data_IF_339630570938
#
_entry.id   IF_339630570938
#
_cell.length_a   1.000
_cell.length_b   1.000
_cell.length_c   1.000
_cell.angle_alpha   90.00
_cell.angle_beta   90.00
_cell.angle_gamma   90.00
#
_symmetry.space_group_name_H-M   'P 1'
#
loop_
_entity.id
_entity.type
_entity.pdbx_description
1 polymer ?
#
# COMPACT_ATOMS: atom_id res chain seq x y z
N UNK A 1 16.26 -4.13 2.30
CA UNK A 1 15.89 -2.67 1.59
C UNK A 1 15.88 -2.93 0.73
N UNK A 2 14.78 -1.68 0.44
CA UNK A 2 13.70 -2.07 -0.93
C UNK A 2 14.26 -1.11 -2.11
N UNK A 3 13.65 -1.63 -3.11
CA UNK A 3 14.58 -1.10 -4.09
C UNK A 3 13.02 -1.11 -5.25
N UNK A 4 13.50 -0.36 -6.37
CA UNK A 4 12.74 0.28 -7.34
C UNK A 4 11.94 -1.14 -7.61
N UNK A 5 10.85 -1.57 -8.12
CA UNK A 5 10.07 -2.97 -8.97
C UNK A 5 10.19 -3.65 -7.72
N UNK A 6 10.14 -3.69 -6.56
CA UNK A 6 10.19 -4.33 -5.63
C UNK A 6 8.77 -4.57 -5.15
N UNK A 7 8.12 -5.99 -4.81
CA UNK A 7 6.96 -6.18 -4.17
C UNK A 7 6.84 -6.74 -2.58
N UNK A 8 6.41 -5.86 -1.93
CA UNK A 8 6.02 -6.25 -0.69
C UNK A 8 4.68 -6.18 -0.43
N UNK A 9 4.43 -7.04 0.76
CA UNK A 9 3.33 -6.59 1.31
C UNK A 9 2.87 -5.84 2.76
N UNK A 10 2.37 -4.49 2.60
CA UNK A 10 2.21 -4.06 3.94
C UNK A 10 1.01 -3.36 4.11
N UNK A 11 0.71 -2.85 4.96
CA UNK A 11 -0.36 -2.31 5.88
C UNK A 11 -0.28 -0.67 5.78
N UNK A 12 -1.55 0.00 5.39
CA UNK A 12 -1.77 1.26 5.08
C UNK A 12 -2.10 1.98 6.97
N UNK A 13 -1.27 2.39 7.58
CA UNK A 13 -1.44 3.09 8.34
C UNK A 13 -1.90 4.42 8.90
N UNK A 14 -1.29 5.00 7.84
CA UNK A 14 -1.79 6.52 7.22
C UNK A 14 -2.25 7.06 6.11
N UNK A 15 -2.90 8.43 6.27
CA UNK A 15 -2.89 8.51 4.96
C UNK A 15 -2.68 10.25 4.68
N UNK A 16 -2.21 10.56 3.38
CA UNK A 16 -2.02 11.82 3.08
C UNK A 16 -3.66 12.83 3.08
N UNK A 17 -3.53 14.07 2.98
CA UNK A 17 -4.51 14.49 2.58
C UNK A 17 -4.90 14.60 1.12
N UNK A 18 -3.91 14.45 0.05
CA UNK A 18 -4.11 14.05 -0.71
C UNK A 18 -4.87 12.60 -1.54
N UNK A 19 -4.99 12.03 -0.20
CA UNK A 19 -5.44 10.76 -0.61
C UNK A 19 -4.54 9.80 -0.95
N UNK A 20 -2.99 9.49 -0.34
CA UNK A 20 -2.84 8.84 -0.76
C UNK A 20 -2.10 7.82 1.00
N UNK A 21 -2.47 6.34 0.65
CA UNK A 21 -1.26 5.83 1.94
C UNK A 21 -0.41 5.61 2.32
N UNK A 22 -0.32 5.60 3.55
CA UNK A 22 1.24 5.78 4.05
C UNK A 22 1.71 4.25 4.53
N UNK A 23 2.59 3.70 4.27
CA UNK A 23 3.02 2.42 5.09
C UNK A 23 4.67 2.35 5.13
N UNK A 24 5.12 1.83 6.02
CA UNK A 24 6.09 1.37 6.21
C UNK A 24 6.85 0.65 5.82
N UNK A 25 8.32 0.34 5.29
CA UNK A 25 8.96 -0.54 4.75
C UNK A 25 10.32 -0.48 4.81
N UNK A 26 10.73 -1.19 5.39
CA UNK A 26 12.46 -1.36 5.75
C UNK A 26 12.60 -0.05 6.26
N UNK A 27 11.79 0.69 7.45
CA UNK A 27 12.25 1.77 8.11
C UNK A 27 12.00 3.50 7.21
N UNK A 28 11.25 2.89 6.01
CA UNK A 28 11.05 4.21 5.18
C UNK A 28 9.44 4.30 5.57
N UNK A 29 9.19 5.69 5.13
CA UNK A 29 7.92 5.90 4.52
C UNK A 29 7.32 5.41 3.14
N UNK A 30 6.22 4.61 2.70
CA UNK A 30 5.88 4.72 1.66
C UNK A 30 4.99 5.15 0.95
N UNK A 31 4.90 6.13 -0.25
CA UNK A 31 3.17 6.42 -0.19
C UNK A 31 2.54 5.78 -1.35
N UNK A 32 1.07 5.08 -0.98
CA UNK A 32 0.84 4.57 -2.22
C UNK A 32 -1.01 5.03 -2.35
N UNK A 33 -1.00 5.72 -3.29
CA UNK A 33 -2.03 6.34 -3.82
C UNK A 33 -3.16 4.92 -4.20
N UNK A 34 -4.39 5.40 -3.64
CA UNK A 34 -5.48 4.87 -4.28
C UNK A 34 -5.82 3.95 -2.74
N UNK A 35 -5.08 3.75 -1.79
CA UNK A 35 -5.53 3.38 -0.27
C UNK A 35 -6.27 3.59 0.43
N UNK A 36 -6.01 2.81 1.48
CA UNK A 36 -7.06 3.86 3.13
C UNK A 36 -6.61 3.03 4.17
N UNK A 37 -6.72 3.55 5.01
CA UNK A 37 -5.81 3.53 6.46
C UNK A 37 -6.68 1.95 6.99
N UNK A 38 -5.58 1.05 7.35
CA UNK A 38 -6.07 -0.09 7.41
C UNK A 38 -6.06 -1.49 6.51
N UNK A 39 -6.18 -1.12 5.40
CA UNK A 39 -5.70 -1.63 4.25
C UNK A 39 -4.60 -2.34 3.75
N UNK A 40 -4.74 -3.27 3.45
CA UNK A 40 -3.32 -4.53 3.30
C UNK A 40 -3.35 -5.04 2.09
N UNK A 41 -1.89 -4.69 1.37
CA UNK A 41 -1.93 -4.53 0.00
C UNK A 41 -0.45 -5.28 -0.34
N UNK A 42 -0.81 -5.65 -1.22
CA UNK A 42 0.72 -5.75 -2.27
C UNK A 42 1.37 -4.17 -2.76
N UNK A 43 2.27 -3.81 -2.91
CA UNK A 43 2.77 -2.71 -3.02
C UNK A 43 4.09 -2.62 -3.95
N UNK A 44 3.98 -2.09 -5.39
CA UNK A 44 5.09 -2.05 -6.07
C UNK A 44 6.21 -0.62 -5.96
N UNK A 45 7.79 -1.03 -5.19
CA UNK A 45 8.05 0.05 -5.72
C UNK A 45 8.49 0.55 -7.05
N UNK A 46 8.22 1.75 -7.13
CA UNK A 46 7.82 2.83 -7.92
C UNK A 46 9.64 4.12 -8.23
N UNK A 47 9.62 4.24 -7.15
CA UNK A 47 10.47 5.43 -7.19
C UNK A 47 11.25 5.22 -5.49
N UNK A 48 12.18 5.09 -5.03
CA UNK A 48 13.29 5.32 -3.82
C UNK A 48 14.13 6.35 -3.50
N UNK A 49 13.57 7.22 -2.36
CA UNK A 49 14.24 8.37 -2.26
C UNK A 49 15.15 8.18 -0.80
N UNK A 50 15.89 9.08 -0.38
CA UNK A 50 16.55 8.97 0.43
C UNK A 50 15.58 8.66 1.76
N UNK A 51 14.70 9.40 1.95
CA UNK A 51 13.49 9.59 3.62
C UNK A 51 12.55 8.61 3.13
N UNK A 52 12.06 8.44 2.03
CA UNK A 52 10.86 8.08 1.81
C UNK A 52 10.90 7.03 0.06
N UNK A 53 9.68 6.61 0.28
CA UNK A 53 9.44 5.93 -1.51
C UNK A 53 8.07 6.00 -1.78
N UNK A 54 8.13 5.94 -3.33
CA UNK A 54 6.91 6.38 -3.28
C UNK A 54 6.20 4.11 -4.08
N UNK A 55 5.48 4.05 -4.24
CA UNK A 55 4.97 2.91 -4.41
C UNK A 55 3.48 2.89 -5.27
N UNK A 56 3.24 1.79 -5.44
CA UNK A 56 2.04 1.69 -6.37
C UNK A 56 1.08 0.28 -5.81
N UNK A 57 -0.07 0.35 -5.84
CA UNK A 57 -0.94 -0.36 -5.32
C UNK A 57 -0.75 -1.71 -6.06
N UNK A 58 -0.28 -2.74 -6.28
CA UNK A 58 -0.75 -4.12 -6.96
C UNK A 58 -2.10 -5.03 -7.10
N UNK A 59 -2.17 -5.23 -5.47
CA UNK A 59 -2.88 -5.46 -5.21
C UNK A 59 -3.27 -5.48 -3.67
N UNK A 60 -4.83 -5.94 -3.99
CA UNK A 60 -5.40 -5.01 -2.61
C UNK A 60 -5.59 -6.91 -2.01
N UNK A 61 -4.95 -6.97 -0.55
CA UNK A 61 -5.13 -8.41 0.21
C UNK A 61 -6.06 -8.43 0.92
N UNK A 62 -6.32 -7.39 1.78
CA UNK A 62 -7.66 -6.82 2.98
C UNK A 62 -8.57 -6.34 2.37
N UNK A 63 -10.09 -6.49 2.35
CA UNK A 63 -11.12 -5.76 2.69
C UNK A 63 -11.76 -5.87 4.07
N UNK A 64 -12.72 -5.04 3.91
CA UNK A 64 -13.17 -4.69 5.37
C UNK A 64 -14.06 -6.29 5.63
N UNK A 65 -13.36 -6.38 7.15
CA UNK A 65 -14.56 -7.11 7.09
C UNK A 65 -15.88 -7.59 7.44
N UNK A 66 -16.49 -6.40 7.11
CA UNK A 66 -17.72 -6.79 6.58
C UNK A 66 -17.99 -6.89 5.58
N UNK A 67 -17.03 -6.84 4.80
CA UNK A 67 -17.56 -6.92 3.38
C UNK A 67 -18.16 -8.92 3.36
N UNK A 68 -18.92 -9.16 2.79
CA UNK A 68 -19.24 -10.23 2.47
C UNK A 68 -19.32 -10.45 1.13
N UNK A 69 -18.83 -9.58 0.21
CA UNK A 69 -18.93 -9.83 -1.21
C UNK A 69 -18.54 -10.92 -1.45
N UNK A 70 -18.55 -11.84 -2.06
CA UNK A 70 -18.19 -12.61 -3.08
C UNK A 70 -17.60 -12.41 -3.99
N UNK A 71 -17.65 -11.82 -4.29
CA UNK A 71 -17.33 -11.75 -5.18
C UNK A 71 -17.29 -11.85 -6.01
N UNK A 72 -17.63 -12.47 -5.99
CA UNK A 72 -17.89 -12.77 -6.72
C UNK A 72 -17.99 -13.26 -7.43
N UNK A 73 -18.17 -13.08 -8.17
CA UNK A 73 -18.01 -13.35 -8.88
C UNK A 73 -18.31 -12.96 -9.42
N UNK A 74 -18.39 -13.12 -9.64
CA UNK A 74 -18.23 -12.42 -10.64
C UNK A 74 -18.34 -12.73 -10.48
#
# INVERSE_FOLDING_TARGET
MIKKNDLFEAEITAMTAEGSGICRADGMAVFVPGTAVGDRCVVRVVKVLKKYAFGRLEELLTTSPDRTTPDCPI
#
